data_IF_749768390623
#
_entry.id   IF_749768390623
#
_cell.length_a   1.000
_cell.length_b   1.000
_cell.length_c   1.000
_cell.angle_alpha   90.00
_cell.angle_beta   90.00
_cell.angle_gamma   90.00
#
_symmetry.space_group_name_H-M   'P 1'
#
loop_
_entity.id
_entity.type
_entity.pdbx_description
1 polymer ?
#
# COMPACT_ATOMS: atom_id res chain seq x y z
N UNK A 1 -56.33 -21.27 47.35
CA UNK A 1 -54.82 -21.27 46.92
C UNK A 1 -54.21 -20.64 46.11
N UNK A 2 -53.20 -19.34 45.76
CA UNK A 2 -52.98 -18.70 44.52
C UNK A 2 -51.86 -19.37 44.22
N UNK A 3 -51.61 -20.38 42.89
CA UNK A 3 -50.25 -20.43 42.24
C UNK A 3 -49.72 -19.45 41.90
N UNK A 4 -48.19 -18.99 42.61
CA UNK A 4 -47.62 -18.16 42.40
C UNK A 4 -46.63 -18.71 41.16
N UNK A 5 -47.05 -17.93 39.36
CA UNK A 5 -46.05 -18.51 38.41
C UNK A 5 -44.62 -17.14 39.26
N UNK A 6 -43.64 -18.49 39.07
CA UNK A 6 -42.38 -17.59 38.65
C UNK A 6 -41.74 -17.09 37.76
N UNK A 7 -41.50 -15.97 36.94
CA UNK A 7 -40.94 -15.80 35.79
C UNK A 7 -39.16 -16.41 35.70
N UNK A 8 -39.23 -17.26 34.46
CA UNK A 8 -38.28 -17.94 33.91
C UNK A 8 -37.19 -16.76 33.98
N UNK A 9 -36.29 -16.65 34.08
CA UNK A 9 -34.98 -15.83 33.56
C UNK A 9 -34.42 -15.97 32.93
N UNK A 10 -35.02 -15.86 31.61
CA UNK A 10 -33.64 -16.44 30.66
C UNK A 10 -32.48 -15.61 30.35
N UNK A 11 -31.59 -15.98 30.88
CA UNK A 11 -29.93 -15.62 30.61
C UNK A 11 -29.56 -15.51 29.60
N UNK A 12 -29.55 -14.51 28.31
CA UNK A 12 -29.11 -14.61 27.12
C UNK A 12 -27.25 -14.42 27.79
N UNK A 13 -26.45 -15.60 27.46
CA UNK A 13 -25.20 -15.40 27.37
C UNK A 13 -24.74 -14.88 26.38
N UNK A 14 -24.55 -13.38 25.86
CA UNK A 14 -23.49 -12.72 24.75
C UNK A 14 -22.67 -12.92 25.14
N UNK A 15 -21.99 -14.30 24.47
CA UNK A 15 -20.81 -14.62 24.22
C UNK A 15 -19.88 -13.28 22.99
N UNK A 16 -19.19 -12.40 23.76
CA UNK A 16 -18.47 -11.09 23.18
C UNK A 16 -17.08 -12.02 22.90
N UNK A 17 -17.40 -13.01 21.41
CA UNK A 17 -15.92 -13.05 20.50
C UNK A 17 -15.15 -11.95 20.04
N UNK A 18 -14.13 -11.61 21.43
CA UNK A 18 -13.40 -10.68 21.28
C UNK A 18 -12.44 -11.87 19.66
N UNK A 19 -12.71 -11.03 18.72
CA UNK A 19 -11.72 -11.40 17.69
C UNK A 19 -11.04 -10.25 18.15
N UNK A 20 -9.79 -10.91 18.67
CA UNK A 20 -8.28 -10.40 18.83
C UNK A 20 -8.14 -9.98 17.50
N UNK A 21 -7.75 -8.70 17.24
CA UNK A 21 -7.44 -7.64 16.48
C UNK A 21 -6.24 -8.22 16.21
N UNK A 22 -5.91 -9.35 14.76
CA UNK A 22 -4.29 -9.95 14.81
C UNK A 22 -4.33 -8.38 13.76
N UNK A 23 -2.72 -8.28 13.09
CA UNK A 23 -2.64 -7.89 12.20
C UNK A 23 -3.14 -8.14 11.01
N UNK A 24 -3.51 -7.51 10.81
CA UNK A 24 -4.48 -8.07 9.01
C UNK A 24 -3.66 -7.68 8.20
N UNK A 25 -2.53 -6.81 8.47
CA UNK A 25 -2.00 -5.82 7.45
C UNK A 25 -1.11 -6.88 6.53
N UNK A 26 -1.14 -6.45 5.35
CA UNK A 26 -0.62 -7.13 4.17
C UNK A 26 1.42 -7.23 4.65
N UNK A 27 1.62 -8.66 4.27
CA UNK A 27 3.40 -8.32 4.56
C UNK A 27 3.97 -8.23 3.35
N UNK A 28 4.65 -7.49 2.77
CA UNK A 28 4.86 -7.24 1.20
C UNK A 28 6.30 -7.74 1.81
N UNK A 29 6.76 -8.13 0.99
CA UNK A 29 8.19 -9.02 0.28
C UNK A 29 8.52 -8.50 -1.24
N UNK A 30 9.85 -8.25 -1.41
CA UNK A 30 10.02 -7.44 -2.38
C UNK A 30 11.45 -8.01 -2.33
N UNK A 31 11.45 -9.30 -4.14
CA UNK A 31 12.68 -9.67 -4.14
C UNK A 31 13.34 -8.70 -5.30
N UNK A 32 14.76 -8.05 -4.93
CA UNK A 32 15.57 -7.39 -5.57
C UNK A 32 16.63 -8.16 -6.07
N UNK A 33 16.33 -8.02 -7.73
CA UNK A 33 17.74 -8.49 -8.52
C UNK A 33 19.08 -8.02 -8.74
N UNK A 34 19.95 -8.99 -8.67
CA UNK A 34 21.41 -8.56 -9.00
C UNK A 34 21.29 -7.69 -10.06
N UNK A 35 21.99 -6.69 -10.42
CA UNK A 35 22.36 -5.82 -11.50
C UNK A 35 23.94 -6.07 -11.70
N UNK A 36 24.55 -6.30 -13.12
CA UNK A 36 25.54 -5.92 -13.24
C UNK A 36 26.13 -4.70 -14.23
N UNK A 37 24.99 -4.10 -14.65
CA UNK A 37 24.64 -3.14 -15.78
C UNK A 37 24.65 -1.69 -14.71
N UNK A 38 25.28 -0.60 -15.40
CA UNK A 38 25.40 0.86 -14.71
C UNK A 38 23.84 1.53 -14.55
N UNK A 39 23.60 1.48 -13.68
CA UNK A 39 22.35 2.39 -13.05
C UNK A 39 23.15 3.98 -12.89
N UNK A 40 22.13 5.24 -14.04
CA UNK A 40 22.67 6.35 -13.70
C UNK A 40 21.75 6.80 -12.59
N UNK A 41 22.17 7.94 -12.35
CA UNK A 41 20.99 8.80 -11.72
C UNK A 41 21.01 10.35 -12.24
N UNK A 42 20.16 9.82 -13.01
CA UNK A 42 19.83 10.92 -13.58
C UNK A 42 18.07 11.16 -13.49
N UNK A 43 17.14 10.32 -13.31
CA UNK A 43 16.16 10.42 -13.01
C UNK A 43 15.39 9.91 -14.45
N UNK A 44 15.90 9.55 -15.17
CA UNK A 44 14.60 9.07 -16.26
C UNK A 44 14.03 7.68 -16.33
N UNK A 45 14.73 7.02 -15.63
CA UNK A 45 14.40 5.44 -15.43
C UNK A 45 14.35 4.04 -16.77
N UNK A 46 15.22 4.86 -17.87
CA UNK A 46 15.28 4.12 -19.09
C UNK A 46 16.18 2.83 -18.77
N UNK A 47 16.67 2.80 -17.92
CA UNK A 47 17.98 1.37 -18.01
C UNK A 47 17.03 -0.17 -17.97
N UNK A 48 17.52 -0.75 -18.40
CA UNK A 48 16.91 -2.11 -18.79
C UNK A 48 16.91 -3.02 -17.47
N UNK A 49 17.01 -2.78 -16.48
CA UNK A 49 17.41 -3.23 -15.34
C UNK A 49 15.94 -2.33 -14.61
N UNK A 50 15.26 -1.43 -14.62
CA UNK A 50 14.03 -0.49 -14.04
C UNK A 50 12.62 -1.45 -14.93
N UNK A 51 12.72 -1.95 -15.99
CA UNK A 51 11.95 -2.69 -17.08
C UNK A 51 12.46 -4.18 -16.64
N UNK A 52 13.11 -4.24 -16.08
CA UNK A 52 13.10 -6.26 -15.52
C UNK A 52 12.69 -6.44 -14.32
N UNK A 53 13.21 -5.09 -12.98
CA UNK A 53 12.80 -5.24 -11.80
C UNK A 53 10.99 -4.86 -11.44
N UNK A 54 10.99 -5.78 -10.33
CA UNK A 54 9.43 -6.19 -10.37
C UNK A 54 8.74 -4.48 -9.56
N UNK A 55 7.19 -4.17 -10.18
CA UNK A 55 6.44 -3.02 -9.57
C UNK A 55 6.10 -3.02 -8.44
N UNK A 56 6.50 -2.46 -7.32
CA UNK A 56 5.62 -2.35 -6.23
C UNK A 56 4.70 -1.27 -6.65
N UNK A 57 3.40 -1.48 -5.95
CA UNK A 57 2.14 -0.49 -5.94
C UNK A 57 1.42 -0.72 -4.88
N UNK A 58 0.40 -0.60 -5.00
CA UNK A 58 -0.66 0.03 -3.63
C UNK A 58 -0.43 0.73 -2.73
N UNK A 59 -0.29 1.79 -2.76
CA UNK A 59 0.01 2.63 -2.04
C UNK A 59 -1.13 3.23 -1.16
N UNK A 60 -1.18 3.12 0.86
CA UNK A 60 -2.25 3.57 1.26
C UNK A 60 -1.57 4.60 2.20
N UNK A 61 -2.87 5.21 2.51
CA UNK A 61 -2.82 6.12 4.14
C UNK A 61 -2.29 5.61 5.00
N UNK A 62 -0.79 6.01 5.55
CA UNK A 62 -0.18 6.30 6.76
C UNK A 62 -0.88 5.22 7.98
N UNK A 63 -2.38 5.80 8.29
CA UNK A 63 -2.80 6.25 9.31
C UNK A 63 -4.13 4.81 8.81
N UNK A 64 -4.22 4.53 7.61
CA UNK A 64 -5.60 3.11 7.11
C UNK A 64 -5.20 2.90 6.54
N UNK A 65 -5.62 1.27 5.70
CA UNK A 65 -5.38 0.60 4.70
C UNK A 65 -5.54 0.80 3.63
N UNK A 66 -5.85 2.13 3.38
CA UNK A 66 -6.96 2.15 2.21
C UNK A 66 -5.86 2.88 1.39
N UNK A 67 -6.28 2.68 -0.15
CA UNK A 67 -5.59 3.24 -1.20
C UNK A 67 -6.32 4.47 -1.04
N UNK A 68 -4.41 5.37 -1.69
CA UNK A 68 -4.61 6.78 -2.31
C UNK A 68 -4.97 6.74 -3.79
N UNK A 69 -5.51 8.17 -4.39
CA UNK A 69 -5.92 8.53 -5.49
C UNK A 69 -3.94 8.84 -6.21
N UNK A 70 -3.71 9.71 -5.79
CA UNK A 70 -1.71 10.19 -6.06
C UNK A 70 -1.28 8.75 -5.64
N UNK A 71 -1.47 7.86 -6.22
CA UNK A 71 -0.32 6.61 -6.40
C UNK A 71 1.28 6.87 -6.14
N UNK A 72 2.12 6.25 -5.90
CA UNK A 72 3.39 5.57 -6.33
C UNK A 72 3.88 4.50 -6.12
N UNK A 73 4.58 4.41 -7.38
CA UNK A 73 5.48 2.71 -7.52
C UNK A 73 6.59 3.06 -7.32
N UNK A 74 7.39 1.84 -7.08
CA UNK A 74 9.03 1.77 -7.12
C UNK A 74 9.26 0.64 -8.09
N UNK A 75 10.40 0.14 -7.78
CA UNK A 75 11.48 -0.32 -8.50
C UNK A 75 12.60 -0.69 -7.56
N UNK A 76 13.43 -1.47 -7.26
CA UNK A 76 14.21 -2.01 -6.79
C UNK A 76 15.05 -2.41 -7.27
N UNK A 77 16.52 -2.42 -7.45
CA UNK A 77 17.46 -3.38 -7.99
C UNK A 77 18.85 -3.35 -6.90
N UNK A 78 20.22 -3.96 -7.23
CA UNK A 78 20.94 -3.78 -6.33
C UNK A 78 22.65 -4.11 -7.30
N UNK A 79 23.27 -3.67 -7.16
CA UNK A 79 24.81 -4.22 -7.05
C UNK A 79 25.97 -4.34 -5.87
N UNK A 80 26.82 -4.64 -5.89
CA UNK A 80 27.90 -5.08 -4.65
C UNK A 80 28.21 -4.04 -4.12
N UNK A 81 27.71 -2.40 -4.11
CA UNK A 81 28.11 -1.39 -4.00
C UNK A 81 27.12 -0.48 -3.08
N UNK A 82 25.51 -0.99 -3.89
CA UNK A 82 24.37 0.31 -3.87
C UNK A 82 23.20 -0.60 -3.98
N UNK A 83 22.42 0.03 -3.16
CA UNK A 83 21.02 -0.42 -3.25
C UNK A 83 20.13 0.72 -4.17
N UNK A 84 19.54 0.57 -5.15
CA UNK A 84 18.91 1.49 -6.72
C UNK A 84 17.14 1.25 -6.04
N UNK A 85 17.30 2.28 -6.17
CA UNK A 85 15.05 2.56 -6.24
C UNK A 85 15.28 3.38 -7.47
N UNK A 86 14.05 2.99 -7.92
CA UNK A 86 13.57 3.93 -9.01
C UNK A 86 11.86 4.29 -8.44
N UNK A 87 11.39 5.65 -8.69
CA UNK A 87 10.21 5.99 -7.59
C UNK A 87 9.32 6.33 -8.60
N UNK A 88 8.61 6.53 -8.86
CA UNK A 88 7.50 7.15 -10.07
C UNK A 88 5.92 7.48 -9.08
N UNK A 89 5.90 8.80 -9.12
CA UNK A 89 4.70 9.44 -8.18
C UNK A 89 4.01 10.09 -9.37
N UNK A 90 2.72 9.54 -8.93
CA UNK A 90 1.60 10.00 -10.03
C UNK A 90 1.14 11.36 -8.66
N UNK A 91 0.78 12.76 -9.68
CA UNK A 91 1.13 14.05 -9.63
C UNK A 91 -0.06 14.81 -10.05
N UNK A 92 -1.68 14.76 -9.33
CA UNK A 92 -2.63 15.93 -10.41
C UNK A 92 -1.99 17.27 -10.19
N UNK A 93 -1.74 17.90 -9.48
CA UNK A 93 -1.20 19.24 -9.19
C UNK A 93 0.33 19.27 -9.70
N UNK A 94 0.61 18.65 -10.71
CA UNK A 94 2.25 18.81 -11.12
C UNK A 94 2.72 20.13 -11.37
N UNK A 95 2.03 21.08 -11.78
CA UNK A 95 2.76 22.22 -12.14
C UNK A 95 3.01 23.34 -10.62
N UNK A 96 2.32 22.31 -9.80
CA UNK A 96 2.43 23.03 -8.53
C UNK A 96 3.49 22.47 -7.30
N UNK A 97 4.24 21.27 -8.17
CA UNK A 97 5.10 20.56 -7.22
C UNK A 97 6.93 21.99 -7.94
N UNK A 98 7.52 22.25 -6.65
CA UNK A 98 8.27 23.36 -6.77
C UNK A 98 9.37 22.44 -6.31
N UNK A 99 10.47 22.95 -7.02
CA UNK A 99 11.76 22.71 -6.72
C UNK A 99 12.51 22.79 -5.68
N UNK A 100 12.75 22.18 -4.64
CA UNK A 100 13.38 21.84 -3.25
C UNK A 100 14.84 22.82 -3.44
N UNK A 101 14.57 23.78 -2.24
CA UNK A 101 16.29 24.41 -2.05
C UNK A 101 16.43 24.27 -0.88
N UNK A 102 16.81 23.71 -0.58
CA UNK A 102 17.13 23.23 1.19
C UNK A 102 19.00 23.44 1.22
N UNK A 103 19.44 23.84 2.74
CA UNK A 103 20.56 23.31 3.22
C UNK A 103 20.66 21.47 3.15
N UNK A 104 21.74 20.89 3.14
CA UNK A 104 21.82 19.84 3.83
C UNK A 104 21.62 18.78 4.96
N UNK A 105 20.63 18.63 5.17
CA UNK A 105 19.93 17.56 5.88
C UNK A 105 19.05 18.36 6.58
N UNK A 106 18.54 19.60 6.47
CA UNK A 106 17.27 20.06 6.41
C UNK A 106 16.20 19.45 6.56
N UNK A 107 15.58 19.95 7.95
CA UNK A 107 13.99 19.40 8.15
C UNK A 107 12.82 20.33 7.13
N UNK A 108 13.57 20.82 6.76
CA UNK A 108 12.29 21.89 5.88
C UNK A 108 12.21 20.94 4.69
N UNK A 109 13.09 19.98 4.22
CA UNK A 109 12.81 19.08 3.10
C UNK A 109 11.38 18.10 3.40
N UNK A 110 10.93 17.87 4.76
CA UNK A 110 9.58 17.34 4.91
C UNK A 110 7.74 18.31 4.97
N UNK A 111 8.12 19.28 4.48
CA UNK A 111 7.20 20.63 4.21
C UNK A 111 7.04 20.37 2.58
N UNK A 112 7.73 19.66 1.67
CA UNK A 112 7.34 19.35 0.21
C UNK A 112 6.93 18.26 -0.25
N UNK A 113 7.09 18.09 -1.01
CA UNK A 113 7.09 16.37 -2.13
C UNK A 113 8.28 15.82 -1.82
N UNK A 114 8.09 14.63 -0.64
CA UNK A 114 9.20 13.45 -0.44
C UNK A 114 9.02 12.23 -0.51
N UNK A 115 10.00 11.36 -0.80
CA UNK A 115 10.11 10.22 -0.79
C UNK A 115 10.97 9.93 -0.05
N UNK A 116 10.65 9.48 1.76
CA UNK A 116 11.21 8.61 2.69
C UNK A 116 11.25 6.96 2.20
N UNK A 117 12.35 6.60 2.66
CA UNK A 117 13.23 5.38 2.34
C UNK A 117 13.63 4.96 4.17
N UNK A 118 12.56 4.20 4.90
CA UNK A 118 13.26 3.27 5.52
C UNK A 118 14.06 2.36 5.36
N UNK A 119 15.24 1.51 6.12
CA UNK A 119 15.88 0.60 5.90
C UNK A 119 16.33 0.10 7.17
N UNK A 120 15.78 -1.53 7.80
CA UNK A 120 16.41 -1.92 8.39
C UNK A 120 17.01 -2.63 8.31
N UNK A 121 18.58 -3.16 8.40
CA UNK A 121 19.64 -3.74 8.02
C UNK A 121 19.62 -4.84 8.45
N UNK A 122 19.25 -5.27 9.78
CA UNK A 122 19.80 -6.67 10.68
C UNK A 122 18.65 -7.09 10.37
N UNK A 123 17.05 -6.32 10.41
CA UNK A 123 15.66 -7.26 9.89
C UNK A 123 15.54 -7.99 11.53
N UNK A 124 16.12 -7.11 12.57
CA UNK A 124 15.41 -6.82 14.23
C UNK A 124 14.42 -6.13 14.63
N UNK A 125 13.81 -5.09 13.79
CA UNK A 125 13.30 -3.90 13.98
C UNK A 125 13.35 -3.12 15.03
N UNK A 126 14.43 -3.08 15.50
CA UNK A 126 15.67 -1.61 16.14
C UNK A 126 15.74 -0.87 15.58
N UNK A 127 17.14 -1.06 15.17
CA UNK A 127 18.20 -0.43 14.36
C UNK A 127 17.74 0.52 12.74
N UNK A 128 17.05 1.15 12.55
CA UNK A 128 16.54 1.86 11.51
C UNK A 128 17.33 2.72 10.94
N UNK A 129 17.38 3.01 9.60
CA UNK A 129 17.72 4.30 9.13
C UNK A 129 17.09 5.15 7.68
N UNK A 130 16.83 5.90 8.04
CA UNK A 130 16.03 7.09 6.80
C UNK A 130 16.68 8.01 6.13
N UNK A 131 15.78 7.46 4.87
CA UNK A 131 16.86 8.61 3.72
C UNK A 131 15.43 8.97 3.03
N UNK A 132 15.51 10.55 3.02
CA UNK A 132 14.29 11.13 2.54
C UNK A 132 14.72 12.00 1.80
N UNK A 133 13.66 11.87 0.29
CA UNK A 133 14.63 12.33 -0.98
C UNK A 133 12.89 13.30 -1.73
N UNK A 134 13.74 15.00 -1.90
CA UNK A 134 12.65 15.62 -2.22
C UNK A 134 12.38 15.40 -3.99
N UNK A 135 11.30 15.87 -4.87
CA UNK A 135 11.10 15.96 -6.23
C UNK A 135 12.47 16.61 -7.19
N UNK A 136 13.45 17.13 -6.18
CA UNK A 136 14.49 17.69 -6.91
C UNK A 136 16.09 16.59 -7.01
N UNK A 137 15.98 15.71 -5.84
CA UNK A 137 16.71 15.01 -5.38
C UNK A 137 18.07 15.44 -3.83
N UNK A 138 17.31 16.08 -3.56
CA UNK A 138 17.73 16.61 -2.31
C UNK A 138 17.44 15.85 -1.23
N UNK A 139 18.99 15.75 -0.40
CA UNK A 139 18.75 14.16 0.25
C UNK A 139 18.95 14.74 1.61
N UNK A 140 18.04 14.41 2.87
CA UNK A 140 18.04 14.14 4.33
C UNK A 140 18.63 12.69 4.77
N UNK A 141 19.48 12.49 5.46
CA UNK A 141 19.59 11.24 6.05
C UNK A 141 19.60 11.06 7.89
N UNK A 142 19.37 10.23 8.59
CA UNK A 142 19.21 10.19 9.85
C UNK A 142 19.35 8.53 10.02
N UNK A 143 19.69 8.42 11.29
CA UNK A 143 19.46 7.22 11.91
C UNK A 143 18.48 6.96 12.72
N UNK A 144 17.77 6.02 12.65
CA UNK A 144 16.08 6.51 13.57
C UNK A 144 15.77 8.43 13.57
N UNK A 145 15.99 9.02 14.04
CA UNK A 145 15.52 10.34 14.25
C UNK A 145 16.93 11.39 14.55
N UNK A 146 17.99 10.56 14.17
CA UNK A 146 19.14 11.37 14.42
C UNK A 146 19.74 11.30 13.43
N UNK A 147 20.14 12.90 12.75
CA UNK A 147 20.38 13.24 11.51
C UNK A 147 21.93 12.84 11.74
N UNK A 148 22.73 12.49 12.74
CA UNK A 148 24.11 12.68 12.44
C UNK A 148 24.88 11.58 11.66
N UNK A 149 23.79 10.66 10.92
CA UNK A 149 24.33 9.66 10.14
C UNK A 149 24.25 10.38 8.82
N UNK A 150 25.34 9.63 7.78
CA UNK A 150 25.28 10.32 6.47
C UNK A 150 25.34 9.08 5.77
N UNK A 151 24.22 8.59 4.93
CA UNK A 151 24.21 7.27 3.79
C UNK A 151 24.87 7.01 2.50
N UNK A 152 25.93 8.73 2.03
CA UNK A 152 26.27 8.55 1.06
C UNK A 152 25.60 8.55 -0.40
N UNK A 153 23.83 8.51 0.03
CA UNK A 153 23.22 8.13 -1.18
C UNK A 153 23.05 9.60 -1.71
N UNK A 154 22.68 9.26 -3.68
CA UNK A 154 22.96 10.16 -4.02
C UNK A 154 21.48 10.22 -5.01
N UNK A 155 20.56 11.36 -5.70
CA UNK A 155 19.41 11.13 -6.12
C UNK A 155 19.57 12.21 -7.00
N UNK A 156 18.23 12.04 -7.83
CA UNK A 156 17.73 12.63 -9.08
C UNK A 156 16.59 12.68 -9.14
N UNK A 157 15.72 13.76 -9.33
CA UNK A 157 14.41 13.81 -9.43
C UNK A 157 14.11 14.22 -10.91
N UNK A 158 13.06 13.86 -11.86
CA UNK A 158 12.46 14.48 -12.98
C UNK A 158 11.24 14.38 -12.69
N UNK A 159 10.35 15.61 -13.08
CA UNK A 159 9.53 15.69 -13.48
C UNK A 159 9.22 16.04 -14.82
N UNK A 160 7.56 14.91 -15.09
CA UNK A 160 6.83 14.49 -16.29
C UNK A 160 5.69 15.23 -16.35
N UNK A 161 4.89 15.00 -16.68
CA UNK A 161 3.27 15.70 -17.43
C UNK A 161 2.60 16.02 -16.44
N UNK A 162 2.43 14.39 -15.84
CA UNK A 162 1.44 14.41 -14.84
C UNK A 162 2.24 13.39 -13.61
N UNK A 163 3.13 13.53 -13.54
CA UNK A 163 3.84 12.65 -12.15
C UNK A 163 5.81 13.25 -12.40
N UNK A 164 6.16 12.82 -11.34
CA UNK A 164 7.63 12.77 -10.88
C UNK A 164 8.21 11.42 -10.58
N UNK A 165 9.47 11.43 -11.17
CA UNK A 165 10.27 10.50 -10.69
C UNK A 165 11.02 10.57 -10.08
N UNK A 166 11.96 9.66 -9.90
CA UNK A 166 13.11 9.82 -8.91
C UNK A 166 14.11 8.54 -8.93
N UNK A 167 14.88 8.82 -9.43
CA UNK A 167 16.39 7.73 -8.98
C UNK A 167 17.07 8.30 -7.50
N UNK A 168 17.50 7.13 -6.98
CA UNK A 168 18.57 6.84 -5.63
C UNK A 168 18.83 5.80 -5.65
N UNK A 169 20.77 5.94 -5.44
CA UNK A 169 21.53 4.82 -5.14
C UNK A 169 22.28 5.37 -3.77
N UNK A 170 21.69 4.11 -3.00
CA UNK A 170 21.82 4.19 -1.28
C UNK A 170 23.01 3.43 -1.33
N UNK A 171 24.63 3.38 -0.72
CA UNK A 171 25.66 2.50 -0.68
C UNK A 171 25.43 1.69 0.62
N UNK A 172 25.47 -0.23 0.14
CA UNK A 172 25.54 -0.61 1.56
C UNK A 172 26.33 -0.44 2.42
N UNK A 173 27.66 0.37 2.38
CA UNK A 173 28.73 0.06 3.27
C UNK A 173 28.37 1.17 4.46
N UNK A 174 27.32 2.19 4.36
CA UNK A 174 26.84 2.95 5.43
C UNK A 174 26.02 2.43 6.29
N UNK A 175 25.09 1.57 5.82
CA UNK A 175 24.35 0.96 6.30
C UNK A 175 24.86 -0.11 7.27
N UNK A 176 25.69 -1.10 6.73
CA UNK A 176 26.62 -2.07 7.13
C UNK A 176 25.96 -3.23 6.64
N UNK A 177 25.49 -3.18 5.58
CA UNK A 177 24.60 -4.23 4.60
C UNK A 177 26.38 -4.92 3.99
N UNK A 178 26.16 -6.33 4.13
CA UNK A 178 26.98 -6.85 2.90
C UNK A 178 26.19 -7.61 2.11
N UNK A 179 26.19 -7.10 0.64
CA UNK A 179 24.77 -7.33 -0.39
C UNK A 179 25.01 -8.87 -1.12
N UNK A 180 24.12 -9.66 -0.53
CA UNK A 180 24.55 -11.39 -0.70
C UNK A 180 23.10 -11.80 -1.16
N UNK A 181 23.52 -12.85 -1.68
CA UNK A 181 21.73 -13.29 -2.19
C UNK A 181 21.41 -14.42 -1.11
N UNK A 182 20.02 -13.44 -0.98
CA UNK A 182 19.07 -14.22 0.33
C UNK A 182 19.21 -13.13 1.15
N UNK A 183 19.94 -12.01 1.64
CA UNK A 183 19.99 -11.53 3.09
C UNK A 183 18.90 -10.77 2.81
N UNK A 184 18.12 -10.79 3.63
CA UNK A 184 16.56 -9.55 3.65
C UNK A 184 16.96 -8.38 5.11
N UNK A 185 16.51 -7.43 4.35
CA UNK A 185 16.22 -6.35 5.34
C UNK A 185 14.66 -5.77 5.02
N UNK A 186 14.86 -4.95 6.47
CA UNK A 186 13.48 -4.37 6.33
C UNK A 186 13.54 -3.27 5.38
N UNK A 187 12.10 -2.71 4.75
CA UNK A 187 12.39 -1.48 3.91
C UNK A 187 10.79 -0.94 4.03
N UNK A 188 10.92 0.37 3.68
CA UNK A 188 9.51 0.64 3.91
C UNK A 188 10.06 2.00 2.79
N UNK A 189 8.96 2.58 1.83
CA UNK A 189 9.00 3.71 1.22
C UNK A 189 8.22 4.31 1.58
N UNK A 190 7.79 5.39 1.96
CA UNK A 190 6.62 6.27 2.16
C UNK A 190 6.94 8.05 1.55
N UNK A 191 5.69 8.37 1.12
CA UNK A 191 5.52 9.54 0.35
C UNK A 191 4.63 10.70 1.44
N UNK A 192 5.53 11.84 1.46
CA UNK A 192 4.90 13.05 2.35
C UNK A 192 4.47 13.31 0.76
N UNK A 193 3.21 13.48 0.68
CA UNK A 193 2.82 14.43 -0.57
C UNK A 193 2.09 15.90 0.10
N UNK A 194 2.73 17.16 -0.13
CA UNK A 194 2.47 18.64 0.29
C UNK A 194 2.65 19.31 -0.57
N UNK A 195 1.34 19.61 -1.58
CA UNK A 195 1.86 20.57 -2.79
C UNK A 195 -0.26 21.37 -2.65
N UNK A 196 0.47 22.41 -2.34
CA UNK A 196 -0.82 23.43 -2.50
C UNK A 196 -1.77 23.25 -1.00
N UNK A 197 -2.73 22.71 -1.26
CA UNK A 197 -3.50 22.94 0.06
C UNK A 197 -3.59 20.67 -0.08
N UNK A 198 -2.85 19.90 -0.75
CA UNK A 198 -2.72 18.64 -0.81
C UNK A 198 -1.94 18.41 0.04
N UNK A 199 -2.30 17.43 1.42
CA UNK A 199 -1.24 16.96 2.31
C UNK A 199 -1.52 15.49 3.20
N UNK A 200 -0.86 14.55 2.26
CA UNK A 200 -1.29 13.11 1.88
C UNK A 200 0.03 12.17 2.70
N UNK A 201 -0.01 11.30 3.59
CA UNK A 201 1.14 11.01 4.34
C UNK A 201 0.90 9.13 3.70
N UNK A 202 1.68 8.60 3.14
CA UNK A 202 1.15 7.37 2.34
C UNK A 202 2.33 6.12 2.32
N UNK A 203 2.34 5.27 2.26
CA UNK A 203 3.33 4.36 2.59
C UNK A 203 2.72 3.04 1.51
N UNK A 204 3.88 2.39 1.69
CA UNK A 204 4.60 0.99 0.76
C UNK A 204 3.56 0.38 1.56
N UNK A 205 4.77 -0.43 2.72
CA UNK A 205 3.86 -1.45 3.93
C UNK A 205 3.47 -0.50 5.17
N UNK A 206 1.92 -1.08 5.17
CA UNK A 206 1.18 -0.21 6.10
C UNK A 206 1.67 -0.28 7.65
N UNK A 207 2.16 0.99 8.12
CA UNK A 207 2.31 1.45 9.37
C UNK A 207 0.63 1.51 10.42
N UNK A 208 1.32 1.50 11.81
CA UNK A 208 0.39 2.11 12.59
C UNK A 208 -0.25 3.29 13.10
N UNK A 209 1.52 4.09 13.37
CA UNK A 209 1.73 5.15 14.12
C UNK A 209 2.10 6.40 13.32
N UNK A 210 2.95 5.99 12.40
CA UNK A 210 3.54 6.99 11.39
C UNK A 210 4.93 6.44 10.77
N UNK A 211 5.60 6.91 10.09
CA UNK A 211 6.48 6.09 9.27
C UNK A 211 7.61 5.86 9.74
N UNK A 212 8.05 5.96 11.06
CA UNK A 212 9.26 5.43 11.95
C UNK A 212 8.75 4.07 12.80
N UNK A 213 7.82 3.24 12.06
CA UNK A 213 7.59 1.87 12.60
C UNK A 213 8.50 1.02 11.85
N UNK A 214 9.35 0.46 12.50
CA UNK A 214 10.27 -0.75 11.83
C UNK A 214 9.83 -2.18 11.82
N UNK A 215 8.88 -2.51 12.80
CA UNK A 215 8.12 -3.48 12.96
C UNK A 215 6.92 -3.84 12.10
N UNK A 216 6.37 -2.83 11.18
CA UNK A 216 5.38 -2.53 10.16
C UNK A 216 6.22 -2.42 8.53
N UNK A 217 7.44 -2.20 8.38
CA UNK A 217 8.33 -2.21 7.55
C UNK A 217 8.00 -3.24 6.45
N UNK A 218 8.49 -3.19 5.46
CA UNK A 218 7.86 -4.73 4.28
C UNK A 218 9.62 -5.14 4.19
N UNK A 219 9.79 -5.80 3.87
CA UNK A 219 10.54 -6.90 3.71
C UNK A 219 10.92 -7.31 1.91
N UNK A 220 12.70 -6.50 1.92
CA UNK A 220 13.22 -6.59 0.84
C UNK A 220 14.11 -7.59 0.65
N UNK A 221 13.93 -8.21 0.19
CA UNK A 221 15.21 -10.04 -0.03
C UNK A 221 16.28 -9.75 -1.04
N UNK A 222 17.34 -9.73 -1.21
CA UNK A 222 18.63 -9.77 -2.14
C UNK A 222 18.34 -11.34 -3.45
N UNK A 223 18.14 -11.05 -4.41
CA UNK A 223 18.17 -12.12 -5.38
C UNK A 223 17.81 -13.53 -4.72
N UNK A 224 16.72 -13.45 -3.94
CA UNK A 224 16.38 -15.09 -3.53
C UNK A 224 16.63 -15.98 -4.48
N UNK A 225 16.98 -17.23 -4.03
CA UNK A 225 16.51 -18.47 -4.78
C UNK A 225 14.73 -18.67 -4.23
N UNK A 226 14.27 -20.04 -4.54
CA UNK A 226 12.76 -19.86 -4.64
C UNK A 226 12.95 -20.65 -3.11
N UNK A 227 13.53 -21.61 -2.74
CA UNK A 227 13.63 -22.26 -1.55
C UNK A 227 14.02 -20.89 -0.14
N UNK A 228 14.59 -19.96 -0.28
CA UNK A 228 14.94 -19.07 0.26
C UNK A 228 13.44 -18.58 0.34
N UNK A 229 12.64 -17.69 -0.61
CA UNK A 229 11.71 -17.25 -0.41
C UNK A 229 10.34 -18.28 0.22
N UNK A 230 10.05 -19.17 0.13
CA UNK A 230 9.16 -20.11 0.78
C UNK A 230 9.81 -20.79 2.50
N UNK A 231 11.10 -20.25 2.78
CA UNK A 231 11.79 -20.40 4.21
C UNK A 231 11.43 -18.83 4.86
N UNK A 232 11.47 -17.98 4.28
CA UNK A 232 11.03 -16.29 4.88
C UNK A 232 10.06 -15.92 5.39
N UNK A 233 9.25 -17.08 5.78
CA UNK A 233 7.44 -16.90 6.22
C UNK A 233 8.10 -16.17 7.80
N UNK A 234 8.58 -17.44 8.37
CA UNK A 234 9.31 -17.33 10.47
C UNK A 234 9.89 -15.83 10.19
N UNK A 235 10.95 -15.38 9.33
CA UNK A 235 11.28 -14.10 9.43
C UNK A 235 9.88 -13.10 9.46
N UNK A 236 9.50 -13.21 8.22
CA UNK A 236 8.46 -12.48 8.06
C UNK A 236 7.59 -11.74 9.05
N UNK A 237 6.91 -13.03 9.85
CA UNK A 237 6.28 -12.50 10.85
C UNK A 237 6.65 -12.39 12.26
N UNK A 238 8.27 -12.21 12.43
CA UNK A 238 8.78 -11.35 13.59
C UNK A 238 8.02 -10.95 14.28
N UNK A 239 8.00 -9.98 15.50
CA UNK A 239 7.35 -9.23 16.62
C UNK A 239 6.09 -9.69 16.06
N UNK A 240 5.27 -11.54 16.02
CA UNK A 240 4.19 -11.20 16.12
C UNK A 240 2.94 -11.01 14.98
N UNK A 241 3.42 -10.62 13.77
CA UNK A 241 2.75 -10.15 12.24
C UNK A 241 2.15 -11.55 11.82
N UNK A 242 0.48 -11.09 11.88
CA UNK A 242 -0.25 -12.23 10.99
C UNK A 242 -0.69 -12.10 9.56
N UNK A 243 -0.82 -10.95 8.91
CA UNK A 243 -1.22 -10.75 8.04
C UNK A 243 -0.56 -11.30 6.99
N UNK A 244 -1.70 -11.66 5.86
CA UNK A 244 -1.30 -12.14 4.56
C UNK A 244 0.00 -12.03 3.92
N UNK A 245 0.86 -13.23 3.30
CA UNK A 245 2.05 -12.41 2.84
C UNK A 245 1.61 -12.20 1.17
N UNK A 246 2.66 -10.94 0.68
CA UNK A 246 2.63 -10.56 -0.65
C UNK A 246 3.99 -10.51 -1.09
N UNK A 247 4.38 -11.54 -2.25
CA UNK A 247 5.46 -11.80 -3.02
C UNK A 247 5.46 -10.93 -4.18
N UNK A 248 6.22 -9.69 -4.41
CA UNK A 248 6.35 -9.12 -5.95
C UNK A 248 7.43 -9.89 -6.73
N UNK A 249 6.72 -9.76 -7.82
CA UNK A 249 7.43 -10.35 -8.84
C UNK A 249 7.58 -9.68 -10.35
N UNK A 250 8.35 -9.41 -11.47
CA UNK A 250 8.60 -9.17 -12.61
C UNK A 250 7.33 -9.79 -13.55
N UNK A 251 6.48 -10.41 -13.61
CA UNK A 251 5.30 -10.89 -13.84
C UNK A 251 4.15 -10.44 -13.26
N UNK A 252 4.12 -9.39 -12.09
CA UNK A 252 3.87 -9.08 -10.67
C UNK A 252 3.84 -9.82 -9.55
N UNK A 253 2.65 -9.57 -8.63
CA UNK A 253 2.22 -10.66 -7.94
C UNK A 253 1.45 -11.62 -8.98
N UNK A 254 2.19 -12.82 -9.62
CA UNK A 254 1.83 -13.49 -10.38
C UNK A 254 0.82 -13.02 -11.81
N UNK A 255 0.10 -12.10 -13.13
CA UNK A 255 -0.57 -11.69 -13.25
C UNK A 255 -1.65 -12.85 -13.39
N UNK A 256 -1.52 -14.38 -12.96
CA UNK A 256 -2.55 -15.06 -12.71
C UNK A 256 -3.71 -14.86 -11.18
N UNK A 257 -2.35 -14.19 -10.38
CA UNK A 257 -2.42 -13.67 -8.98
C UNK A 257 -3.49 -12.29 -8.79
N UNK A 258 -3.01 -11.28 -9.78
CA UNK A 258 -4.05 -10.14 -10.02
C UNK A 258 -5.26 -10.64 -10.67
N UNK A 259 -5.43 -11.17 -11.51
CA UNK A 259 -6.72 -11.68 -12.33
C UNK A 259 -7.30 -12.50 -11.12
N UNK A 260 -6.87 -13.23 -10.07
CA UNK A 260 -7.04 -14.11 -9.08
C UNK A 260 -8.68 -13.14 -8.14
N UNK A 261 -7.50 -12.37 -7.87
CA UNK A 261 -7.65 -11.17 -6.82
C UNK A 261 -8.72 -9.88 -7.25
N UNK A 262 -8.92 -9.77 -8.85
CA UNK A 262 -9.88 -9.41 -9.51
C UNK A 262 -11.35 -9.95 -9.36
N UNK A 263 -11.12 -11.10 -9.77
CA UNK A 263 -12.67 -11.98 -9.78
C UNK A 263 -12.58 -12.11 -8.14
N UNK A 264 -12.22 -12.35 -7.20
CA UNK A 264 -12.33 -11.98 -5.85
C UNK A 264 -13.53 -11.27 -5.53
N UNK A 265 -12.28 -9.78 -5.77
CA UNK A 265 -12.96 -8.65 -5.42
C UNK A 265 -14.26 -7.96 -6.75
N UNK A 266 -14.61 -8.73 -7.42
CA UNK A 266 -15.23 -8.53 -8.30
C UNK A 266 -16.77 -9.19 -7.81
N UNK A 267 -16.53 -10.44 -7.34
CA UNK A 267 -17.70 -11.57 -6.59
C UNK A 267 -17.93 -11.45 -5.35
N UNK A 268 -17.19 -10.02 -4.29
CA UNK A 268 -17.12 -9.69 -2.89
C UNK A 268 -18.36 -8.47 -3.40
N UNK A 269 -18.22 -7.22 -4.44
CA UNK A 269 -19.05 -6.58 -5.02
C UNK A 269 -20.32 -6.54 -5.36
N UNK A 270 -20.29 -7.70 -5.93
CA UNK A 270 -21.41 -8.24 -6.47
C UNK A 270 -22.37 -9.04 -5.15
N UNK A 271 -21.96 -9.60 -4.39
CA UNK A 271 -22.39 -10.06 -3.28
C UNK A 271 -23.37 -9.11 -2.36
N UNK A 272 -22.07 -8.06 -2.13
CA UNK A 272 -23.17 -6.45 -1.71
C UNK A 272 -24.33 -5.37 -2.41
N UNK A 273 -24.10 -6.06 -3.51
CA UNK A 273 -25.03 -5.61 -4.72
C UNK A 273 -26.39 -6.30 -4.45
N UNK A 274 -25.67 -7.51 -4.34
CA UNK A 274 -26.78 -8.97 -4.47
C UNK A 274 -27.75 -8.42 -2.59
N UNK A 275 -27.36 -8.04 -1.97
CA UNK A 275 -27.52 -7.83 -0.54
C UNK A 275 -28.42 -6.61 -0.47
N UNK A 276 -27.96 -5.68 -1.02
CA UNK A 276 -28.57 -4.16 -1.25
C UNK A 276 -29.86 -4.55 -2.28
N UNK A 277 -29.90 -4.95 -3.10
CA UNK A 277 -31.10 -5.36 -3.76
C UNK A 277 -32.20 -6.16 -3.56
N UNK A 278 -31.72 -7.52 -2.12
CA UNK A 278 -32.61 -7.65 -1.55
C UNK A 278 -33.48 -7.27 -0.42
N UNK A 279 -32.44 -6.17 0.13
CA UNK A 279 -32.81 -5.33 1.10
C UNK A 279 -33.61 -4.22 0.43
N UNK A 280 -33.21 -3.34 -0.43
CA UNK A 280 -34.39 -2.80 -1.01
C UNK A 280 -35.62 -3.29 -1.72
N UNK A 281 -35.82 -4.73 -1.68
CA UNK A 281 -37.16 -5.04 -1.70
C UNK A 281 -38.27 -5.32 -0.38
N UNK A 282 -37.47 -5.15 0.25
CA UNK A 282 -38.43 -5.31 1.79
C UNK A 282 -38.33 -4.73 2.79
N UNK A 283 -37.34 -3.05 2.20
CA UNK A 283 -37.77 -1.61 2.89
C UNK A 283 -39.05 -1.35 2.98
N UNK A 284 -39.66 -0.55 3.49
CA UNK A 284 -40.51 0.59 2.94
C UNK A 284 -40.19 2.03 3.06
N UNK A 285 -39.12 2.43 3.40
CA UNK A 285 -38.53 3.37 3.71
C UNK A 285 -38.14 4.02 2.01
N UNK A 286 -38.84 4.78 0.98
CA UNK A 286 -38.64 5.63 -0.15
C UNK A 286 -37.71 6.39 -0.23
N UNK A 287 -37.41 7.53 0.49
CA UNK A 287 -35.99 7.74 0.59
C UNK A 287 -34.96 7.28 0.57
N UNK A 288 -34.90 5.60 1.23
CA UNK A 288 -33.53 4.66 1.43
C UNK A 288 -33.41 4.49 0.19
N UNK A 289 -34.57 4.45 -0.16
CA UNK A 289 -34.77 2.82 -1.63
C UNK A 289 -34.38 3.69 -2.90
N UNK A 290 -34.26 5.13 -3.05
CA UNK A 290 -33.97 5.99 -4.11
C UNK A 290 -32.47 6.45 -3.65
N UNK A 291 -31.86 6.45 -2.47
CA UNK A 291 -30.25 6.33 -2.20
C UNK A 291 -29.70 5.33 -2.66
N UNK A 292 -30.27 4.26 -2.20
CA UNK A 292 -29.92 2.69 -2.58
C UNK A 292 -29.73 2.77 -4.03
N UNK A 293 -30.74 2.88 -4.80
CA UNK A 293 -30.96 2.92 -6.71
C UNK A 293 -29.49 3.43 -7.31
N UNK A 294 -29.52 4.80 -6.26
CA UNK A 294 -28.33 5.90 -7.02
C UNK A 294 -26.67 5.17 -6.79
N UNK A 295 -26.40 4.93 -5.68
CA UNK A 295 -25.01 3.77 -5.11
C UNK A 295 -25.38 2.68 -6.10
N UNK A 296 -26.02 1.87 -6.54
CA UNK A 296 -26.39 0.74 -7.28
C UNK A 296 -26.18 0.76 -8.85
N UNK A 297 -26.75 1.97 -9.14
CA UNK A 297 -26.54 2.92 -10.47
C UNK A 297 -24.70 3.01 -10.65
N UNK A 298 -24.69 4.28 -10.04
CA UNK A 298 -23.24 4.42 -9.88
C UNK A 298 -22.49 3.08 -9.87
N UNK A 299 -22.35 2.15 -9.28
CA UNK A 299 -21.70 1.11 -8.82
C UNK A 299 -21.62 0.06 -10.82
N UNK A 300 -22.98 -0.05 -10.82
CA UNK A 300 -22.84 -1.02 -12.07
C UNK A 300 -22.15 -0.22 -13.34
N UNK A 301 -22.06 1.04 -12.93
CA UNK A 301 -21.46 2.29 -14.52
C UNK A 301 -19.96 1.77 -14.42
N UNK A 302 -19.05 1.99 -13.13
CA UNK A 302 -17.61 1.52 -13.13
C UNK A 302 -17.59 0.35 -12.97
N UNK A 303 -18.06 -0.93 -12.31
CA UNK A 303 -18.09 -2.13 -12.70
C UNK A 303 -17.95 -2.91 -14.17
N UNK A 304 -19.02 -2.10 -15.04
CA UNK A 304 -19.52 -2.96 -16.43
C UNK A 304 -18.10 -2.58 -17.44
N UNK A 305 -17.17 -1.35 -17.51
CA UNK A 305 -16.22 -1.56 -18.21
C UNK A 305 -15.11 -2.43 -17.54
N UNK A 306 -14.54 -2.95 -16.35
CA UNK A 306 -13.58 -3.42 -15.72
C UNK A 306 -14.07 -5.27 -15.82
N UNK A 307 -15.56 -5.53 -16.05
CA UNK A 307 -16.12 -6.87 -16.12
C UNK A 307 -15.12 -7.24 -17.58
N UNK A 308 -15.95 -6.66 -18.46
CA UNK A 308 -15.49 -6.72 -19.95
C UNK A 308 -14.23 -6.87 -20.02
N UNK A 309 -12.95 -5.67 -19.57
CA UNK A 309 -11.60 -6.04 -19.65
C UNK A 309 -11.25 -7.59 -19.24
N UNK A 310 -11.32 -7.60 -18.14
CA UNK A 310 -10.79 -8.79 -17.61
C UNK A 310 -11.38 -9.94 -18.35
N UNK A 311 -12.52 -10.20 -19.12
CA UNK A 311 -12.56 -11.80 -20.11
C UNK A 311 -12.50 -11.41 -21.13
N UNK A 312 -11.29 -10.17 -22.10
CA UNK A 312 -11.13 -10.23 -23.26
C UNK A 312 -9.50 -10.61 -22.80
N UNK A 313 -8.62 -10.04 -21.88
CA UNK A 313 -7.13 -9.94 -21.88
C UNK A 313 -6.42 -10.90 -20.60
N UNK A 314 -7.14 -11.74 -19.88
CA UNK A 314 -6.48 -12.48 -18.82
C UNK A 314 -5.14 -12.63 -18.22
N UNK A 315 -4.42 -11.43 -18.69
CA UNK A 315 -3.37 -11.02 -18.16
C UNK A 315 -3.64 -9.32 -17.42
N UNK A 316 -3.54 -8.92 -16.59
CA UNK A 316 -3.82 -7.49 -15.83
C UNK A 316 -1.98 -7.31 -15.44
N UNK A 317 -1.51 -6.07 -15.97
CA UNK A 317 -0.51 -5.38 -15.60
C UNK A 317 -0.57 -4.94 -13.95
N UNK A 318 0.56 -4.80 -13.21
CA UNK A 318 0.37 -4.34 -12.10
C UNK A 318 -0.16 -2.78 -11.87
N UNK A 319 0.16 -2.25 -12.76
CA UNK A 319 -0.37 -0.47 -12.83
C UNK A 319 -2.15 -0.30 -13.29
N UNK A 320 -2.04 -1.09 -14.10
CA UNK A 320 -3.73 -1.39 -14.09
C UNK A 320 -4.48 -2.12 -13.01
N UNK A 321 -3.96 -2.95 -12.59
CA UNK A 321 -4.32 -3.47 -11.40
C UNK A 321 -4.78 -2.68 -10.25
N UNK A 322 -3.56 -1.46 -10.01
CA UNK A 322 -3.74 -0.92 -8.92
C UNK A 322 -4.69 0.45 -9.10
N UNK A 323 -5.10 0.89 -10.11
CA UNK A 323 -5.71 1.37 -10.46
C UNK A 323 -7.53 0.80 -10.42
N UNK A 324 -7.16 -0.73 -11.09
CA UNK A 324 -8.88 -1.16 -10.94
C UNK A 324 -8.97 -1.50 -9.42
N UNK A 325 -8.28 -1.92 -8.68
CA UNK A 325 -8.50 -2.29 -7.16
C UNK A 325 -9.10 -0.84 -6.45
N UNK A 326 -8.40 0.53 -6.57
CA UNK A 326 -8.68 1.24 -6.06
C UNK A 326 -10.39 1.62 -6.78
N UNK A 327 -10.65 1.79 -7.50
CA UNK A 327 -11.96 1.82 -8.19
C UNK A 327 -13.10 1.32 -7.17
N UNK A 328 -12.40 -0.14 -7.38
CA UNK A 328 -13.15 -1.14 -7.02
C UNK A 328 -13.43 -1.36 -5.68
N UNK A 329 -12.18 -0.60 -4.73
CA UNK A 329 -12.46 -0.15 -3.02
C UNK A 329 -13.42 0.84 -3.02
N UNK A 330 -13.66 1.46 -3.71
CA UNK A 330 -14.24 3.12 -3.72
C UNK A 330 -15.39 2.32 -4.08
N UNK A 331 -15.72 1.49 -5.06
CA UNK A 331 -17.39 0.85 -5.09
C UNK A 331 -17.82 0.20 -3.88
N UNK A 332 -16.89 -0.60 -3.29
CA UNK A 332 -16.91 -1.51 -2.14
C UNK A 332 -17.56 -1.06 -0.84
N UNK A 333 -16.40 0.26 -0.92
CA UNK A 333 -16.66 1.52 0.59
C UNK A 333 -18.15 2.26 0.27
N UNK A 334 -18.49 2.90 -0.90
CA UNK A 334 -19.86 3.27 -1.11
C UNK A 334 -21.15 2.47 -0.84
N UNK A 335 -20.86 0.82 -1.30
CA UNK A 335 -21.85 -0.31 -0.99
C UNK A 335 -21.99 -0.26 0.47
N UNK A 336 -20.97 -0.76 1.05
CA UNK A 336 -21.27 -1.16 2.59
C UNK A 336 -21.73 -0.07 3.54
N UNK A 337 -21.34 1.28 3.04
CA UNK A 337 -21.91 2.54 4.06
C UNK A 337 -23.43 2.83 3.85
N UNK A 338 -23.73 2.74 2.54
CA UNK A 338 -25.44 2.33 2.18
C UNK A 338 -26.27 1.40 2.94
N UNK A 339 -25.45 -0.16 2.12
CA UNK A 339 -25.96 -1.11 3.16
C UNK A 339 -25.85 -0.94 4.55
N UNK A 340 -25.21 -0.51 5.25
CA UNK A 340 -24.87 0.27 6.97
C UNK A 340 -26.37 0.61 7.04
N UNK A 341 -26.39 2.02 6.45
CA UNK A 341 -27.48 2.79 6.53
C UNK A 341 -28.66 2.25 6.41
N UNK A 342 -29.64 1.31 5.33
CA UNK A 342 -30.29 0.96 4.97
C UNK A 342 -30.77 -0.36 5.75
N UNK A 343 -29.64 -0.98 6.49
CA UNK A 343 -30.16 -1.75 7.71
C UNK A 343 -30.51 -0.73 9.03
N UNK A 344 -30.06 0.18 9.31
CA UNK A 344 -30.56 0.92 10.33
C UNK A 344 -31.68 1.63 9.84
N UNK A 345 -31.79 1.96 9.15
CA UNK A 345 -33.53 2.31 8.83
C UNK A 345 -34.34 1.36 8.67
N UNK A 346 -34.48 0.07 8.34
CA UNK A 346 -34.82 -1.07 8.42
C UNK A 346 -34.93 -1.67 9.74
N UNK A 347 -34.70 -1.60 10.43
CA UNK A 347 -34.76 -1.84 11.99
C UNK A 347 -35.59 -0.48 12.70
N UNK A 348 -35.27 0.73 12.13
CA UNK A 348 -36.13 1.54 12.92
C UNK A 348 -37.48 1.82 12.99
N UNK A 349 -37.80 1.22 11.33
CA UNK A 349 -39.20 1.39 10.76
C UNK A 349 -40.23 0.02 11.25
N UNK A 350 -39.17 -1.13 11.71
CA UNK A 350 -39.72 -2.37 12.81
C UNK A 350 -40.09 -2.02 13.78
N UNK A 351 -39.98 -1.22 14.21
CA UNK A 351 -40.39 -0.55 15.70
C UNK A 351 -41.41 0.45 15.37
#
# INVERSE_FOLDING_TARGET
>A
MKVLARPLLVSVLLALVACASGDEYELKVYPAQQVNETIRIDGALDESAWQNAAMATNFTFYNEPTLVDAQTYFRATFDTSNLFLAVECDEPLIDQVKPGRYALDSTDLFGGEVIEIFADPDHDHSKYFQIAVDSSGNVYDSMGQNPSWNSGAQAKGMKGTNRWQLEVSIPWKPLGVQPQAGVLIGLNICRDRNVANAKQWTNWSQTTKGFHDPLYFGHLVLSPSRERLAALEKEVRKGGRQGPLVIYSKEGVSSRTYAAMLKQSLSDVQTLTQELLDLARQLEDAPMKQEMQKVLGEAKEKLQPLQQSVEETGEIQAQDWTRINFDLTKVKSSLEKILWKARLSALLTQL
#
